data_IF_989027119947
#
_entry.id   IF_989027119947
#
_cell.length_a   1.000
_cell.length_b   1.000
_cell.length_c   1.000
_cell.angle_alpha   90.00
_cell.angle_beta   90.00
_cell.angle_gamma   90.00
#
_symmetry.space_group_name_H-M   'P 1'
#
loop_
_entity.id
_entity.type
_entity.pdbx_description
1 polymer ?
#
# COMPACT_ATOMS: atom_id res chain seq x y z
N UNK A 1 -4.12 -11.47 2.36
CA UNK A 1 -2.75 -10.74 2.88
C UNK A 1 -3.57 -11.22 4.54
N UNK A 2 -2.24 -11.34 5.61
CA UNK A 2 -2.28 -11.50 6.75
C UNK A 2 -2.25 -9.97 8.04
N UNK A 3 -2.92 -9.72 8.99
CA UNK A 3 -2.44 -8.33 9.70
C UNK A 3 -1.07 -9.36 10.23
N UNK A 4 -0.48 -8.00 10.70
CA UNK A 4 0.38 -8.41 12.05
C UNK A 4 0.13 -7.60 13.03
N UNK A 5 -0.16 -8.58 14.33
CA UNK A 5 -0.30 -7.89 15.52
C UNK A 5 0.25 -6.60 16.03
N UNK A 6 -0.01 -5.81 16.36
CA UNK A 6 -0.06 -4.43 16.66
C UNK A 6 1.14 -3.79 17.58
N UNK A 7 1.39 -5.20 18.55
CA UNK A 7 2.31 -5.10 19.57
C UNK A 7 3.41 -5.90 19.07
N UNK A 8 3.56 -6.27 17.60
CA UNK A 8 4.79 -6.78 17.01
C UNK A 8 4.98 -6.15 15.58
N UNK A 9 6.09 -6.43 14.97
CA UNK A 9 6.74 -6.33 13.85
C UNK A 9 7.38 -4.95 13.57
N UNK A 10 6.73 -4.36 12.66
CA UNK A 10 7.32 -2.58 12.46
C UNK A 10 6.37 -1.92 13.56
N UNK A 11 5.03 -2.14 13.60
CA UNK A 11 4.11 -1.78 14.52
C UNK A 11 4.06 -1.55 15.86
N UNK A 12 4.96 -2.60 16.62
CA UNK A 12 5.22 -2.38 17.74
C UNK A 12 5.43 -1.73 18.76
N UNK A 13 6.17 -0.34 18.19
CA UNK A 13 5.78 0.57 18.82
C UNK A 13 5.93 2.05 18.21
N UNK A 14 4.59 2.34 17.80
CA UNK A 14 4.23 2.93 16.89
C UNK A 14 4.36 4.82 17.48
N UNK A 15 4.71 5.20 18.62
CA UNK A 15 4.56 6.64 18.77
C UNK A 15 3.21 6.59 19.01
N UNK A 16 3.05 8.10 18.87
CA UNK A 16 1.56 8.59 18.71
C UNK A 16 0.41 8.14 17.34
N UNK A 17 1.59 7.85 16.15
CA UNK A 17 0.55 7.85 15.21
C UNK A 17 -0.22 6.28 14.94
N UNK A 18 -1.10 5.98 14.09
CA UNK A 18 -1.74 4.82 13.78
C UNK A 18 -0.50 4.43 12.47
N UNK A 19 -0.71 2.60 13.45
CA UNK A 19 0.36 1.96 12.50
C UNK A 19 -0.33 0.38 12.02
N UNK A 20 -0.61 0.44 10.65
CA UNK A 20 -1.25 -1.01 10.20
C UNK A 20 -0.04 -2.02 9.52
N UNK A 21 0.10 -2.80 9.79
CA UNK A 21 1.37 -4.08 9.14
C UNK A 21 0.59 -5.09 8.55
N UNK A 22 0.68 -5.64 6.94
CA UNK A 22 0.33 -6.89 6.54
C UNK A 22 1.45 -7.58 6.50
N UNK A 23 1.20 -8.92 6.62
CA UNK A 23 2.16 -9.38 5.49
C UNK A 23 1.65 -10.32 4.15
N UNK A 24 2.01 -10.47 3.21
CA UNK A 24 1.77 -11.05 2.08
C UNK A 24 1.73 -12.81 2.57
N UNK A 25 1.43 -13.93 2.07
CA UNK A 25 0.93 -15.15 2.07
C UNK A 25 1.95 -15.69 0.78
N UNK A 26 1.76 -14.90 -0.21
CA UNK A 26 2.56 -15.74 -1.26
C UNK A 26 4.14 -14.77 -1.13
N UNK A 27 4.70 -14.17 -0.30
CA UNK A 27 5.74 -13.59 -0.35
C UNK A 27 5.80 -12.81 1.38
N UNK A 28 6.08 -14.01 2.08
CA UNK A 28 6.55 -13.67 3.79
C UNK A 28 7.32 -12.96 4.38
N UNK A 29 8.52 -12.53 3.00
CA UNK A 29 9.74 -11.44 3.26
C UNK A 29 8.55 -10.08 2.90
N UNK A 30 8.02 -9.67 2.27
CA UNK A 30 7.35 -8.49 2.24
C UNK A 30 6.17 -8.28 3.10
N UNK A 31 6.39 -7.17 3.50
CA UNK A 31 5.65 -6.16 3.91
C UNK A 31 4.37 -4.92 3.17
N UNK A 32 3.12 -5.03 3.61
CA UNK A 32 2.79 -3.95 3.29
C UNK A 32 2.11 -3.25 5.07
N UNK A 33 2.72 -1.50 5.01
CA UNK A 33 3.13 -0.60 6.26
C UNK A 33 2.04 0.39 5.61
N UNK A 34 1.11 0.14 6.15
CA UNK A 34 0.60 1.91 6.58
C UNK A 34 0.61 2.62 7.81
N UNK A 35 1.19 3.99 7.85
CA UNK A 35 1.25 4.75 9.09
C UNK A 35 1.59 5.93 8.77
N UNK A 36 1.08 6.47 10.01
CA UNK A 36 1.02 7.93 10.12
C UNK A 36 -0.42 8.55 10.77
N UNK A 37 -0.94 9.69 10.27
CA UNK A 37 -1.79 10.22 11.38
C UNK A 37 -3.41 10.14 10.76
N UNK A 38 -4.72 10.44 11.37
CA UNK A 38 -6.13 10.20 10.61
C UNK A 38 -5.84 10.95 9.74
N UNK A 39 -5.69 11.99 9.37
CA UNK A 39 -5.38 13.21 8.08
C UNK A 39 -4.50 12.71 7.26
N UNK A 40 -3.53 11.60 7.60
CA UNK A 40 -2.45 11.60 6.55
C UNK A 40 -1.55 10.30 7.07
N UNK A 41 -1.99 8.99 6.48
CA UNK A 41 -1.47 7.47 6.22
C UNK A 41 -0.98 7.15 5.17
N UNK A 42 0.53 7.30 5.42
CA UNK A 42 1.64 6.69 4.46
C UNK A 42 1.71 5.37 4.34
N UNK A 43 1.67 5.16 2.83
CA UNK A 43 1.72 3.99 2.77
C UNK A 43 2.86 2.86 1.55
N UNK A 44 3.67 2.12 2.22
CA UNK A 44 4.41 1.43 1.67
C UNK A 44 5.14 -0.27 1.53
N UNK A 45 5.49 -0.46 0.43
CA UNK A 45 6.08 -2.08 0.49
C UNK A 45 7.62 -1.82 1.55
N UNK A 46 7.29 -2.68 2.35
CA UNK A 46 8.92 -2.83 2.95
C UNK A 46 9.16 -4.38 2.92
N UNK A 47 10.50 -4.48 2.53
CA UNK A 47 11.29 -6.13 2.87
C UNK A 47 11.77 -6.27 3.83
N UNK A 48 11.20 -7.21 4.81
CA UNK A 48 11.80 -7.99 6.07
C UNK A 48 13.19 -8.66 5.90
N UNK A 49 14.13 -8.47 6.50
CA UNK A 49 15.25 -9.22 6.12
C UNK A 49 15.23 -10.47 7.49
N UNK A 50 16.23 -11.35 7.39
CA UNK A 50 16.58 -12.56 8.35
C UNK A 50 16.62 -11.98 9.22
N UNK A 51 17.34 -10.97 9.87
CA UNK A 51 17.36 -10.49 11.24
C UNK A 51 16.19 -9.41 11.84
N UNK A 52 15.17 -9.55 10.80
CA UNK A 52 14.03 -8.67 11.57
C UNK A 52 13.75 -7.14 11.28
N UNK A 53 14.95 -6.93 10.52
CA UNK A 53 15.19 -5.57 9.65
C UNK A 53 14.46 -5.37 8.86
N UNK A 54 13.90 -3.83 8.61
CA UNK A 54 12.77 -3.60 7.86
C UNK A 54 13.61 -2.68 6.33
N UNK A 55 13.67 -2.77 5.44
CA UNK A 55 13.99 -1.99 4.07
C UNK A 55 12.51 -1.65 3.59
N UNK A 56 12.33 -0.04 3.14
CA UNK A 56 11.43 0.48 2.27
C UNK A 56 11.60 0.07 0.89
N UNK A 57 10.81 -0.38 0.50
CA UNK A 57 10.85 -0.30 -1.39
C UNK A 57 10.58 0.49 -2.11
N UNK A 58 9.18 0.73 -1.74
CA UNK A 58 8.36 1.78 -2.65
C UNK A 58 7.36 2.22 -2.00
N UNK A 59 6.80 3.20 -2.15
CA UNK A 59 5.60 4.26 -1.63
C UNK A 59 4.98 3.71 -2.61
N UNK A 60 2.81 3.64 -2.12
CA UNK A 60 1.98 3.96 -3.02
C UNK A 60 0.75 4.59 -2.38
N UNK A 61 -0.10 4.64 -3.29
CA UNK A 61 -1.47 5.35 -2.68
C UNK A 61 -2.48 4.20 -2.73
N UNK A 62 -2.97 4.28 -1.53
CA UNK A 62 -4.43 3.24 -1.70
C UNK A 62 -5.65 3.06 -2.25
N UNK A 63 -6.12 2.12 -3.49
CA UNK A 63 -7.12 2.40 -3.80
C UNK A 63 -7.89 0.71 -4.36
N UNK A 64 -9.08 1.02 -3.27
CA UNK A 64 -9.87 -0.27 -3.23
C UNK A 64 -10.78 -0.32 -3.64
N UNK A 65 -11.44 -1.03 -3.98
CA UNK A 65 -12.74 -2.11 -4.41
C UNK A 65 -13.44 -2.62 -3.28
N UNK A 66 -14.75 -2.24 -2.85
CA UNK A 66 -15.49 -2.70 -2.25
C UNK A 66 -16.32 -3.44 -2.80
N UNK A 67 -16.75 -4.81 -2.89
CA UNK A 67 -17.62 -5.71 -3.00
C UNK A 67 -18.98 -5.96 -3.44
N UNK A 68 -19.20 -4.75 -2.31
CA UNK A 68 -21.02 -4.00 -2.29
C UNK A 68 -21.18 -3.28 -2.88
N UNK A 69 -20.17 -2.47 -3.59
CA UNK A 69 -20.34 -1.33 -4.58
C UNK A 69 -19.88 -1.54 -5.74
N UNK A 70 -19.98 -1.96 -6.52
CA UNK A 70 -19.69 -2.26 -7.90
C UNK A 70 -19.04 -1.56 -8.59
N UNK A 71 -17.76 -1.37 -9.35
CA UNK A 71 -17.65 -0.04 -10.33
C UNK A 71 -17.34 1.29 -9.66
N UNK A 72 -17.20 1.46 -8.70
CA UNK A 72 -16.66 2.24 -8.24
C UNK A 72 -15.05 1.89 -7.03
N UNK A 73 -14.27 2.94 -6.82
CA UNK A 73 -13.06 2.69 -6.41
C UNK A 73 -13.08 3.94 -4.92
N UNK A 74 -12.64 3.44 -3.78
CA UNK A 74 -12.35 4.21 -2.67
C UNK A 74 -11.08 4.63 -2.45
N UNK A 75 -10.81 5.44 -1.55
CA UNK A 75 -9.50 5.41 -1.03
C UNK A 75 -9.49 4.51 -0.06
N UNK A 76 -8.66 3.50 -0.29
CA UNK A 76 -8.28 2.52 0.83
C UNK A 76 -7.76 2.68 2.18
N UNK A 77 -8.15 3.49 3.28
CA UNK A 77 -8.06 3.25 4.44
C UNK A 77 -7.73 2.25 5.23
N UNK A 78 -6.83 2.21 5.99
CA UNK A 78 -6.12 1.07 6.33
C UNK A 78 -6.97 0.35 7.69
N UNK A 79 -7.98 0.90 8.14
CA UNK A 79 -9.30 -0.19 8.66
C UNK A 79 -10.00 -0.50 7.89
N UNK A 80 -10.36 -0.30 6.45
CA UNK A 80 -11.60 -0.57 5.59
C UNK A 80 -10.66 -1.76 4.70
N UNK A 81 -9.67 -1.49 4.60
CA UNK A 81 -8.35 -2.72 3.96
C UNK A 81 -8.85 -4.16 4.36
N UNK A 82 -8.75 -5.21 3.27
CA UNK A 82 -9.22 -6.89 3.75
C UNK A 82 -7.51 -7.27 3.06
N UNK A 83 -8.07 -7.07 1.64
CA UNK A 83 -6.72 -7.56 0.99
C UNK A 83 -6.32 -6.57 0.35
N UNK A 84 -4.78 -7.30 -0.73
CA UNK A 84 -4.27 -6.69 -1.33
C UNK A 84 -4.53 -7.63 -2.94
N UNK A 85 -5.12 -7.20 -3.98
CA UNK A 85 -5.32 -7.94 -5.10
C UNK A 85 -4.00 -7.87 -5.87
N UNK A 86 -3.95 -9.33 -6.08
CA UNK A 86 -2.55 -9.58 -6.94
C UNK A 86 -3.08 -9.97 -8.47
N UNK A 87 -2.04 -10.01 -9.39
CA UNK A 87 -2.51 -10.55 -10.68
C UNK A 87 -2.66 -12.16 -10.55
N UNK A 88 -3.07 -12.63 -11.48
CA UNK A 88 -3.21 -14.32 -12.10
C UNK A 88 -2.11 -15.14 -11.43
N UNK A 89 -0.78 -14.46 -11.97
CA UNK A 89 -0.02 -14.90 -11.57
C UNK A 89 0.85 -15.26 -10.11
N UNK A 90 -0.18 -15.16 -8.87
CA UNK A 90 -0.47 -14.91 -7.80
C UNK A 90 1.18 -13.73 -7.34
N UNK A 91 1.35 -12.92 -7.82
CA UNK A 91 2.98 -12.27 -7.61
C UNK A 91 3.03 -11.29 -7.97
N UNK A 92 2.16 -10.50 -9.08
CA UNK A 92 1.84 -9.62 -9.60
C UNK A 92 1.43 -8.86 -8.68
N UNK A 93 0.95 -6.95 -8.39
CA UNK A 93 0.50 -6.13 -7.90
C UNK A 93 -0.55 -5.66 -8.67
N UNK A 94 -2.07 -5.82 -8.76
CA UNK A 94 -2.64 -4.68 -9.56
C UNK A 94 -2.08 -3.22 -9.20
N UNK A 95 -1.70 -2.65 -10.17
CA UNK A 95 -1.18 -1.15 -9.76
C UNK A 95 -0.65 -0.61 -11.04
N UNK A 96 -0.70 1.07 -10.77
CA UNK A 96 -0.83 2.02 -12.28
C UNK A 96 0.06 2.84 -11.66
N UNK A 97 0.71 3.63 -12.57
CA UNK A 97 1.15 5.30 -12.32
C UNK A 97 0.60 5.88 -12.90
N UNK A 98 -0.37 5.83 -13.80
CA UNK A 98 -1.36 6.63 -14.68
C UNK A 98 -2.78 6.88 -14.10
N UNK A 99 -2.38 8.47 -13.12
CA UNK A 99 -3.25 8.28 -12.29
C UNK A 99 -3.14 9.83 -11.81
N UNK A 100 -4.37 10.71 -11.55
CA UNK A 100 -3.88 12.20 -11.06
C UNK A 100 -4.70 12.24 -9.28
N UNK A 101 -3.96 10.93 -8.69
CA UNK A 101 -4.25 11.20 -7.16
C UNK A 101 -3.29 12.24 -6.83
N UNK A 102 -3.69 13.10 -5.91
CA UNK A 102 -2.40 14.03 -4.90
C UNK A 102 -2.35 14.18 -3.93
N UNK A 103 -1.27 13.62 -3.34
CA UNK A 103 -1.28 13.93 -1.70
C UNK A 103 -2.22 15.07 -1.22
N UNK A 104 -2.69 15.01 -0.37
CA UNK A 104 -3.61 16.18 0.63
C UNK A 104 -2.55 15.67 1.73
N UNK A 105 -2.06 16.33 2.96
CA UNK A 105 -1.77 16.87 4.02
C UNK A 105 -0.42 15.93 4.35
N UNK A 106 0.06 16.12 5.87
CA UNK A 106 1.58 16.05 6.29
C UNK A 106 2.08 14.05 5.58
N UNK A 107 3.00 14.01 4.83
CA UNK A 107 3.52 12.65 4.07
C UNK A 107 5.32 13.02 4.53
N UNK A 108 5.49 12.09 4.76
CA UNK A 108 7.02 11.37 4.46
C UNK A 108 7.33 10.56 3.14
N UNK A 109 7.44 11.59 2.06
CA UNK A 109 7.92 10.77 1.24
C UNK A 109 9.16 10.01 0.96
N UNK A 110 8.94 8.77 0.53
CA UNK A 110 10.29 7.72 0.27
C UNK A 110 11.51 8.84 -0.85
N UNK A 111 12.96 8.99 0.00
CA UNK A 111 13.89 9.65 -0.66
C UNK A 111 14.09 9.06 -1.89
N UNK A 112 14.30 9.78 -2.96
CA UNK A 112 14.40 9.50 -4.34
C UNK A 112 13.21 8.75 -4.77
N UNK A 113 12.02 9.17 -4.21
CA UNK A 113 10.95 8.15 -5.85
C UNK A 113 10.72 9.34 -5.94
N UNK A 114 10.36 9.08 -7.48
CA UNK A 114 9.51 10.42 -8.43
C UNK A 114 8.36 10.31 -8.76
N UNK A 115 8.01 8.80 -8.85
CA UNK A 115 7.01 8.80 -8.93
C UNK A 115 5.83 7.63 -7.73
N UNK A 116 4.69 8.17 -7.39
CA UNK A 116 4.75 6.90 -7.03
C UNK A 116 3.12 6.61 -7.76
N UNK A 117 3.30 4.97 -7.72
CA UNK A 117 1.93 3.99 -7.94
C UNK A 117 0.87 4.53 -6.89
N UNK A 118 -0.71 4.34 -7.77
CA UNK A 118 -1.45 3.82 -6.90
C UNK A 118 -1.40 1.94 -6.50
N UNK A 119 -2.08 0.85 -5.96
CA UNK A 119 -2.08 -0.22 -5.43
C UNK A 119 -3.46 -0.51 -5.49
N UNK A 120 -3.79 -1.82 -5.76
CA UNK A 120 -5.34 -1.90 -5.28
C UNK A 120 -5.52 -2.95 -4.35
N UNK A 121 -6.65 -2.87 -3.82
CA UNK A 121 -6.84 -3.25 -2.63
C UNK A 121 -8.27 -4.03 -2.77
N UNK A 122 -9.14 -4.47 -1.85
CA UNK A 122 -10.03 -5.27 -1.60
C UNK A 122 -10.29 -4.88 -0.26
N UNK A 123 -11.39 -4.23 0.73
CA UNK A 123 -12.55 -4.06 1.32
C UNK A 123 -13.35 -3.66 1.60
N UNK A 124 -14.06 -3.12 2.44
CA UNK A 124 -15.12 -2.48 2.43
C UNK A 124 -15.25 -0.87 3.26
N UNK A 125 -15.90 0.14 2.46
CA UNK A 125 -15.72 1.50 2.87
C UNK A 125 -16.13 1.91 4.00
N UNK A 126 -15.38 2.51 5.15
CA UNK A 126 -16.57 3.39 5.53
C UNK A 126 -17.27 4.75 5.45
N UNK A 127 -16.45 5.39 4.42
CA UNK A 127 -16.58 6.64 4.09
C UNK A 127 -16.53 6.86 2.82
N UNK A 128 -17.69 6.05 1.99
CA UNK A 128 -18.63 6.38 0.85
C UNK A 128 -18.09 7.67 -0.14
N UNK A 129 -17.98 8.50 0.22
CA UNK A 129 -17.71 9.95 -0.41
C UNK A 129 -15.79 10.43 -0.85
N UNK A 130 -15.31 8.98 -0.30
CA UNK A 130 -13.83 9.22 -0.31
C UNK A 130 -13.78 8.14 -1.45
N UNK A 131 -13.52 9.02 -3.08
CA UNK A 131 -13.80 8.18 -4.06
C UNK A 131 -12.45 8.28 -4.95
N UNK A 132 -11.90 7.04 -5.34
CA UNK A 132 -10.89 7.44 -6.21
C UNK A 132 -11.10 7.38 -7.57
N UNK A 133 -10.87 8.38 -8.63
CA UNK A 133 -11.17 8.52 -9.88
C UNK A 133 -10.72 7.22 -10.79
N UNK A 134 -11.37 6.69 -11.77
CA UNK A 134 -11.21 5.13 -12.41
C UNK A 134 -10.11 5.13 -12.56
N UNK A 135 -9.31 4.22 -12.52
CA UNK A 135 -8.01 3.67 -12.95
C UNK A 135 -7.63 2.59 -13.31
N UNK A 136 -7.01 2.74 -14.37
CA UNK A 136 -6.52 0.90 -15.30
C UNK A 136 -5.60 0.85 -14.33
N UNK A 137 -5.23 -0.53 -14.11
CA UNK A 137 -4.84 -1.19 -13.30
C UNK A 137 -3.89 -2.30 -13.76
N UNK A 138 -2.55 -2.24 -13.72
CA UNK A 138 -1.70 -3.54 -14.82
C UNK A 138 -0.69 -4.24 -13.59
N UNK A 139 -0.73 -5.82 -13.90
CA UNK A 139 0.42 -6.17 -13.43
C UNK A 139 1.79 -5.98 -12.92
N UNK A 140 1.81 -5.83 -11.53
CA UNK A 140 3.42 -4.96 -11.83
C UNK A 140 4.51 -5.62 -10.47
N UNK A 141 5.26 -6.35 -11.02
CA UNK A 141 5.95 -6.55 -9.97
C UNK A 141 6.65 -5.56 -9.33
N UNK A 142 7.01 -6.33 -7.73
CA UNK A 142 7.22 -4.93 -6.75
C UNK A 142 8.95 -4.24 -7.45
N UNK A 143 9.97 -5.00 -8.18
CA UNK A 143 10.98 -4.72 -8.63
C UNK A 143 10.49 -3.89 -9.95
N UNK A 144 9.23 -3.77 -10.46
CA UNK A 144 8.30 -2.85 -11.88
C UNK A 144 8.14 -1.91 -11.14
N UNK A 145 7.54 -1.63 -10.07
CA UNK A 145 6.59 -0.71 -9.30
C UNK A 145 8.24 0.12 -8.74
N UNK A 146 9.36 -0.59 -8.02
CA UNK A 146 10.35 -0.02 -7.69
C UNK A 146 11.02 1.13 -8.66
N UNK A 147 11.48 0.10 -9.83
CA UNK A 147 11.95 0.66 -11.16
C UNK A 147 11.13 2.02 -11.73
N UNK A 148 10.05 1.43 -11.67
CA UNK A 148 9.00 2.60 -12.10
C UNK A 148 8.92 3.99 -11.57
N UNK A 149 8.65 3.79 -10.04
CA UNK A 149 9.07 4.96 -8.97
C UNK A 149 10.22 5.72 -9.15
N UNK A 150 11.31 5.28 -9.57
CA UNK A 150 12.69 5.94 -10.52
C UNK A 150 13.45 5.50 -9.22
N UNK A 151 13.52 4.43 -8.67
CA UNK A 151 14.11 3.95 -7.84
C UNK A 151 15.28 3.29 -8.19
N UNK A 152 16.96 3.38 -7.97
CA UNK A 152 17.82 2.89 -8.72
C UNK A 152 17.34 1.39 -7.73
N UNK A 153 18.27 0.53 -8.92
CA UNK A 153 18.68 -0.64 -8.45
C UNK A 153 19.86 -0.76 -7.51
N UNK A 154 19.82 -0.99 -6.00
CA UNK A 154 20.97 -1.36 -5.32
C UNK A 154 22.09 -2.37 -6.03
#
# INVERSE_FOLDING_TARGET
>A
MTPVPANSGFCANPGDGMCYEWKLEADPSLRVIAYGFEDGIDYSFYRRDRKGGYRRIVDFHPAMQDPTRPGQLFWGYAWDVHDIVLAPDGKSFQATFDHTIVIDGNVDPMPGQKRTPAVLFVGRTTQPDMKVKALRFQANTIDALRIGAGLRSR
#
